data_IF_975320194915
#
_entry.id   IF_975320194915
#
_cell.length_a   1.000
_cell.length_b   1.000
_cell.length_c   1.000
_cell.angle_alpha   90.00
_cell.angle_beta   90.00
_cell.angle_gamma   90.00
#
_symmetry.space_group_name_H-M   'P 1'
#
loop_
_entity.id
_entity.type
_entity.pdbx_description
1 polymer ?
#
# COMPACT_ATOMS: atom_id res chain seq x y z
N UNK A 1 -17.75 1.75 8.13
CA UNK A 1 -17.45 2.44 6.64
C UNK A 1 -16.07 1.36 5.73
N UNK A 2 -16.79 1.33 4.69
CA UNK A 2 -15.93 0.26 3.74
C UNK A 2 -15.05 1.82 3.20
N UNK A 3 -13.64 1.69 3.97
CA UNK A 3 -12.93 2.77 3.58
C UNK A 3 -12.39 1.46 1.91
N UNK A 4 -13.03 2.49 0.27
CA UNK A 4 -12.58 1.35 -0.68
C UNK A 4 -10.92 2.30 -0.97
N UNK A 5 -10.23 2.28 -1.64
CA UNK A 5 -9.25 2.84 -2.08
C UNK A 5 -9.31 3.32 -3.35
N UNK A 6 -10.22 4.17 -3.46
CA UNK A 6 -10.63 5.11 -4.34
C UNK A 6 -9.90 6.33 -4.05
N UNK A 7 -9.45 7.25 -5.35
CA UNK A 7 -8.95 8.40 -5.06
C UNK A 7 -10.49 9.57 -4.74
N UNK A 8 -10.46 10.93 -4.28
CA UNK A 8 -11.24 11.52 -4.40
C UNK A 8 -10.80 12.82 -5.44
N UNK A 9 -11.76 12.96 -6.30
CA UNK A 9 -11.78 13.98 -7.34
C UNK A 9 -12.34 15.33 -6.77
N UNK A 10 -11.57 16.47 -6.70
CA UNK A 10 -12.05 17.53 -5.74
C UNK A 10 -12.51 18.55 -7.42
N UNK A 11 -13.22 19.45 -7.79
CA UNK A 11 -13.61 19.88 -8.63
C UNK A 11 -12.42 21.11 -7.97
N UNK A 12 -11.77 22.02 -9.07
CA UNK A 12 -10.64 23.15 -9.22
C UNK A 12 -11.47 24.29 -9.99
N UNK A 13 -12.61 24.33 -10.80
CA UNK A 13 -13.10 24.89 -11.83
C UNK A 13 -12.81 24.54 -13.11
N UNK A 14 -13.53 25.42 -14.24
CA UNK A 14 -13.18 25.58 -15.33
C UNK A 14 -13.41 23.85 -16.09
N UNK A 15 -14.00 22.90 -15.36
CA UNK A 15 -13.75 21.45 -15.57
C UNK A 15 -12.47 20.55 -15.40
N UNK A 16 -11.51 21.11 -14.36
CA UNK A 16 -10.34 20.51 -14.40
C UNK A 16 -10.62 20.29 -12.72
N UNK A 17 -10.58 19.21 -12.13
CA UNK A 17 -10.60 18.03 -11.39
C UNK A 17 -8.66 17.65 -10.55
N UNK A 18 -8.56 17.80 -9.20
CA UNK A 18 -7.26 17.62 -8.64
C UNK A 18 -7.95 16.19 -8.14
N UNK A 19 -6.79 15.21 -8.24
CA UNK A 19 -7.56 14.05 -7.38
C UNK A 19 -6.41 13.88 -6.16
N UNK A 20 -7.36 13.66 -5.09
CA UNK A 20 -6.68 13.82 -3.82
C UNK A 20 -6.70 12.72 -3.21
N UNK A 21 -5.74 12.47 -2.20
CA UNK A 21 -5.67 11.21 -1.52
C UNK A 21 -5.54 10.32 -2.68
N UNK A 22 -4.81 10.00 -3.31
CA UNK A 22 -3.89 9.05 -4.15
C UNK A 22 -3.16 8.09 -3.20
N UNK A 23 -4.02 6.41 -3.34
CA UNK A 23 -3.91 5.15 -2.44
C UNK A 23 -2.54 5.05 -3.01
N UNK A 24 -1.40 5.57 -1.87
CA UNK A 24 -0.23 5.04 -2.43
C UNK A 24 -0.40 3.59 -1.51
N UNK A 25 0.83 2.42 -1.81
CA UNK A 25 0.99 0.81 -1.33
C UNK A 25 0.89 1.29 0.39
N UNK A 26 0.03 0.75 0.75
CA UNK A 26 0.42 1.19 2.65
C UNK A 26 1.95 0.80 2.79
N UNK A 27 2.86 1.24 3.45
CA UNK A 27 4.14 1.45 4.10
C UNK A 27 4.12 1.25 5.24
N UNK A 28 5.00 0.29 5.94
CA UNK A 28 5.42 0.14 7.32
C UNK A 28 6.59 -0.56 7.60
N UNK A 29 7.44 -0.16 8.69
CA UNK A 29 8.66 -1.00 9.08
C UNK A 29 7.74 -2.28 9.84
N UNK A 30 9.16 -3.21 9.58
CA UNK A 30 8.60 -4.42 10.52
C UNK A 30 7.80 -4.62 11.98
N UNK A 31 8.05 -3.67 12.69
CA UNK A 31 7.60 -3.56 13.72
C UNK A 31 6.48 -2.63 13.65
N UNK A 32 5.70 -2.06 12.58
CA UNK A 32 5.06 -1.41 12.58
C UNK A 32 3.79 -2.04 11.37
N UNK A 33 3.95 -3.42 11.06
CA UNK A 33 2.81 -3.90 10.42
C UNK A 33 1.52 -3.86 11.36
N UNK A 34 0.63 -4.31 10.24
CA UNK A 34 -0.43 -4.49 10.77
C UNK A 34 -0.70 -5.41 12.10
N UNK A 35 -1.38 -5.12 13.35
CA UNK A 35 -1.19 -6.45 14.19
C UNK A 35 -2.62 -7.51 14.06
N UNK A 36 -3.74 -6.40 13.32
CA UNK A 36 -5.13 -7.49 13.26
C UNK A 36 -5.60 -7.78 11.74
N UNK A 37 -3.96 -8.25 10.85
CA UNK A 37 -3.83 -8.63 9.76
C UNK A 37 -5.11 -9.28 9.28
N UNK A 38 -5.64 -9.00 8.02
CA UNK A 38 -6.40 -9.77 7.14
C UNK A 38 -6.10 -10.67 5.85
N UNK A 39 -6.32 -12.21 5.64
CA UNK A 39 -5.82 -12.42 4.36
C UNK A 39 -5.56 -11.83 3.37
N UNK A 40 -4.95 -11.57 2.83
CA UNK A 40 -4.83 -10.68 1.31
C UNK A 40 -4.24 -8.90 1.72
N UNK A 41 -3.71 -8.68 2.84
CA UNK A 41 -3.21 -7.48 3.17
C UNK A 41 -2.18 -7.48 2.61
N UNK A 42 -1.28 -6.56 2.02
CA UNK A 42 -0.37 -6.11 1.09
C UNK A 42 0.50 -4.52 1.55
N UNK A 43 1.44 -4.49 1.77
CA UNK A 43 2.13 -3.32 1.89
C UNK A 43 3.59 -3.39 1.57
N UNK A 44 4.51 -2.29 1.63
CA UNK A 44 5.77 -2.04 1.34
C UNK A 44 6.09 -2.14 2.48
N UNK A 45 7.20 -3.40 2.96
CA UNK A 45 7.91 -2.62 4.04
C UNK A 45 9.73 -1.91 3.95
N UNK A 46 9.28 -0.50 4.47
CA UNK A 46 10.48 0.42 4.50
C UNK A 46 11.63 0.07 5.06
N UNK A 47 11.29 -1.02 6.01
CA UNK A 47 12.74 -1.86 6.54
C UNK A 47 13.66 -2.50 5.83
N UNK A 48 12.95 -3.34 4.99
CA UNK A 48 13.23 -4.67 4.55
C UNK A 48 13.42 -4.12 2.70
N UNK A 49 12.99 -3.41 2.53
CA UNK A 49 12.84 -3.10 1.07
C UNK A 49 11.87 -3.91 0.43
N UNK A 50 11.29 -4.44 0.65
CA UNK A 50 10.29 -5.71 0.32
C UNK A 50 8.40 -5.46 0.07
N UNK A 51 8.13 -5.72 -0.75
CA UNK A 51 6.52 -6.08 -0.89
C UNK A 51 6.44 -6.85 -0.20
N UNK A 52 5.53 -7.19 0.65
CA UNK A 52 4.76 -8.12 1.53
C UNK A 52 3.38 -8.21 1.37
N UNK A 53 3.18 -9.91 1.69
CA UNK A 53 1.85 -10.00 1.50
C UNK A 53 1.46 -10.99 2.50
N UNK A 54 0.32 -10.71 3.26
CA UNK A 54 -0.13 -11.57 4.62
C UNK A 54 -1.23 -12.54 4.08
N UNK A 55 -0.41 -14.04 3.68
CA UNK A 55 -1.57 -15.17 3.65
C UNK A 55 -2.40 -15.59 4.67
N UNK A 56 -2.99 -15.45 5.72
CA UNK A 56 -3.43 -15.45 6.85
C UNK A 56 -2.76 -16.46 7.75
N UNK A 57 -1.09 -16.53 7.42
CA UNK A 57 -0.71 -17.26 8.52
C UNK A 57 1.14 -16.37 8.47
N UNK A 58 1.11 -16.19 7.45
CA UNK A 58 2.78 -15.51 7.34
C UNK A 58 2.86 -14.52 6.39
N UNK A 59 3.96 -13.81 6.81
CA UNK A 59 4.17 -12.84 5.62
C UNK A 59 5.23 -13.15 4.58
N UNK A 60 4.81 -13.54 3.11
CA UNK A 60 5.37 -13.70 1.76
C UNK A 60 6.44 -12.02 1.73
N UNK A 61 7.85 -12.03 1.19
CA UNK A 61 8.38 -11.04 0.90
C UNK A 61 8.91 -10.88 -0.35
N UNK A 62 8.59 -10.05 -1.48
CA UNK A 62 9.22 -10.06 -2.69
C UNK A 62 10.43 -8.86 -2.68
N UNK A 63 11.38 -9.04 -2.92
CA UNK A 63 12.88 -7.85 -2.51
C UNK A 63 12.24 -7.39 -3.60
N UNK A 64 12.73 -5.66 -3.06
CA UNK A 64 12.58 -4.35 -4.55
C UNK A 64 14.14 -4.36 -4.77
N UNK A 65 15.05 -5.16 -5.16
CA UNK A 65 16.48 -4.96 -5.60
C UNK A 65 16.13 -5.00 -7.24
N UNK A 66 17.21 -3.61 -7.74
CA UNK A 66 17.50 -3.72 -9.16
C UNK A 66 17.97 -4.70 -9.80
N UNK A 67 16.90 -5.98 -10.40
CA UNK A 67 17.56 -6.65 -11.31
C UNK A 67 18.12 -5.99 -12.56
N UNK A 68 18.99 -5.08 -13.07
CA UNK A 68 19.71 -4.80 -14.51
C UNK A 68 19.94 -6.76 -14.82
N UNK A 69 19.33 -7.36 -15.72
CA UNK A 69 19.85 -8.43 -16.39
C UNK A 69 20.25 -7.96 -17.55
#
# INVERSE_FOLDING_TARGET
MVKTNTQILVDIGRGLSMAVGLPTIASWKTAGRPKKVRKGTFGFNSQTNNLEYWDGTVWFAAPLSKNYA
#
